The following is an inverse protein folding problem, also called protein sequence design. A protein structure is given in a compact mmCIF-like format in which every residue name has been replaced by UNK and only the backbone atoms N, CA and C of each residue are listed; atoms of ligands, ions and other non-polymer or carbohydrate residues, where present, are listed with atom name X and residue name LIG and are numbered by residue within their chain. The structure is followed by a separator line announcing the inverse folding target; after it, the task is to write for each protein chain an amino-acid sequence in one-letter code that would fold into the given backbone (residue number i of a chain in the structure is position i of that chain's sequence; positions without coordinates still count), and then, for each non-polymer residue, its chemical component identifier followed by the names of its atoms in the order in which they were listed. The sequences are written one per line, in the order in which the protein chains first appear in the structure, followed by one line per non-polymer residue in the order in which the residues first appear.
data_IF_343748160547
#
_entry.id   IF_343748160547
#
_cell.length_a   1.000
_cell.length_b   1.000
_cell.length_c   1.000
_cell.angle_alpha   90.00
_cell.angle_beta   90.00
_cell.angle_gamma   90.00
#
_symmetry.space_group_name_H-M   'P 1'
#
loop_
_entity.id
_entity.type
_entity.pdbx_description
1 polymer ?
#
# COMPACT_ATOMS: atom_id res chain seq x y z
N UNK A 1 -1.31 80.33 -4.80
CA UNK A 1 -2.00 78.73 -5.57
C UNK A 1 -1.43 77.68 -5.84
N UNK A 2 0.09 78.33 -6.15
CA UNK A 2 1.68 77.91 -6.40
C UNK A 2 2.28 76.65 -4.73
N UNK A 3 1.76 76.78 -4.24
CA UNK A 3 2.64 76.67 -2.96
C UNK A 3 1.98 75.29 -2.10
N UNK A 4 0.52 75.21 -2.24
CA UNK A 4 -0.30 74.45 -1.86
C UNK A 4 -0.71 72.85 -2.63
N UNK A 5 0.21 72.68 -3.47
CA UNK A 5 0.54 71.44 -4.52
C UNK A 5 1.89 70.73 -4.12
N UNK A 6 2.98 71.60 -3.61
CA UNK A 6 4.17 70.82 -3.08
C UNK A 6 4.36 70.38 -1.53
N UNK A 7 3.70 71.13 -0.72
CA UNK A 7 3.19 69.97 0.38
C UNK A 7 2.37 69.14 0.39
N UNK A 8 1.25 68.76 -0.93
CA UNK A 8 0.68 67.44 -0.73
C UNK A 8 1.42 66.62 -1.61
N UNK A 9 2.32 66.97 -1.90
CA UNK A 9 3.61 65.88 -2.40
C UNK A 9 4.39 65.47 -1.74
N UNK A 10 4.60 65.97 -0.25
CA UNK A 10 5.69 65.74 1.11
C UNK A 10 5.28 65.30 1.81
N UNK A 11 3.69 64.73 1.89
CA UNK A 11 2.67 63.74 2.43
C UNK A 11 2.66 62.61 2.28
N UNK A 12 2.86 62.29 1.05
CA UNK A 12 2.80 60.82 -0.02
C UNK A 12 4.29 59.81 0.12
N UNK A 13 5.26 60.69 0.66
CA UNK A 13 6.31 59.77 0.63
C UNK A 13 6.82 59.21 1.71
N UNK A 14 6.06 59.28 3.21
CA UNK A 14 6.22 58.53 4.18
C UNK A 14 5.26 57.21 4.18
N UNK A 15 4.43 56.61 3.58
CA UNK A 15 3.63 55.84 3.40
C UNK A 15 4.88 53.93 2.36
N UNK A 16 5.72 54.25 2.40
CA UNK A 16 6.88 52.76 1.97
C UNK A 16 7.53 52.83 2.83
N UNK A 17 6.97 52.38 3.83
CA UNK A 17 7.98 51.13 4.82
C UNK A 17 7.21 50.57 5.48
N UNK A 18 6.09 50.09 4.67
CA UNK A 18 5.94 48.71 4.94
C UNK A 18 5.81 47.48 4.28
N UNK A 19 7.56 47.15 4.56
CA UNK A 19 8.02 45.95 4.26
C UNK A 19 7.07 44.84 5.07
N UNK A 20 5.72 44.65 5.10
CA UNK A 20 5.22 42.78 4.93
C UNK A 20 6.20 42.31 4.32
N UNK A 21 6.79 41.76 5.27
CA UNK A 21 7.29 40.29 4.88
C UNK A 21 6.10 39.67 5.09
N UNK A 22 5.19 39.57 3.62
CA UNK A 22 4.76 38.32 3.63
C UNK A 22 6.06 37.27 3.75
N UNK A 23 5.33 36.61 4.70
CA UNK A 23 5.19 35.19 5.61
C UNK A 23 4.12 34.13 4.62
N UNK A 24 4.92 33.90 2.82
CA UNK A 24 4.84 33.00 2.08
C UNK A 24 4.65 32.00 3.69
N UNK A 25 3.74 31.21 3.81
CA UNK A 25 4.03 30.22 4.50
C UNK A 25 3.91 28.90 3.31
N UNK A 26 5.42 28.94 3.37
CA UNK A 26 5.28 27.57 2.55
C UNK A 26 4.57 26.17 3.17
N UNK A 27 3.57 26.26 2.43
CA UNK A 27 2.64 24.67 2.68
C UNK A 27 3.28 23.64 3.34
N UNK A 28 3.20 23.54 4.83
CA UNK A 28 4.11 22.41 5.51
C UNK A 28 3.47 21.44 5.73
N UNK A 29 2.52 21.16 4.22
CA UNK A 29 1.95 19.75 4.68
C UNK A 29 3.10 18.81 3.24
N UNK A 30 3.00 17.62 4.34
CA UNK A 30 3.89 16.55 3.11
C UNK A 30 2.42 16.48 2.13
N UNK A 31 3.11 15.57 1.20
CA UNK A 31 2.44 15.44 -0.16
C UNK A 31 3.18 14.52 -0.97
N UNK A 32 1.95 13.69 -1.94
CA UNK A 32 2.49 12.47 -2.64
C UNK A 32 3.47 12.87 -3.64
N UNK A 33 3.63 12.40 -4.12
CA UNK A 33 4.76 12.52 -5.61
C UNK A 33 5.99 13.53 -5.39
N UNK A 34 6.19 13.27 -4.10
CA UNK A 34 7.01 14.85 -3.74
C UNK A 34 8.54 14.27 -3.33
N UNK A 35 10.16 14.58 -3.87
CA UNK A 35 10.85 14.00 -3.03
C UNK A 35 11.46 14.97 -1.46
N UNK A 36 11.61 13.78 -0.33
CA UNK A 36 12.14 14.53 0.53
C UNK A 36 13.45 14.36 1.13
N UNK A 37 14.04 15.05 1.73
CA UNK A 37 15.34 14.65 1.92
C UNK A 37 15.24 14.07 3.49
N UNK A 38 15.91 12.93 3.62
CA UNK A 38 15.78 12.05 4.94
C UNK A 38 16.57 13.16 6.14
N UNK A 39 15.90 13.52 7.26
CA UNK A 39 16.70 13.96 8.45
C UNK A 39 16.96 13.88 9.56
N UNK A 40 16.29 11.79 9.42
CA UNK A 40 17.05 11.31 10.55
C UNK A 40 16.39 9.96 10.73
N UNK A 41 16.35 9.04 11.52
CA UNK A 41 16.40 7.15 11.80
C UNK A 41 15.96 7.11 13.33
N UNK A 42 14.77 6.58 13.03
CA UNK A 42 14.37 6.60 14.70
C UNK A 42 14.40 4.86 15.04
N UNK A 43 13.89 3.95 14.16
CA UNK A 43 14.10 2.40 14.40
C UNK A 43 13.92 1.95 12.74
N UNK A 44 12.89 0.81 12.70
CA UNK A 44 12.55 0.10 11.63
C UNK A 44 12.04 0.25 10.91
N UNK A 45 10.46 0.82 11.29
CA UNK A 45 9.72 1.24 10.69
C UNK A 45 8.80 2.99 10.87
N UNK A 46 10.49 3.18 11.25
CA UNK A 46 10.31 4.77 11.82
C UNK A 46 11.52 5.67 11.47
N UNK A 47 11.35 6.88 10.72
CA UNK A 47 12.62 7.75 10.58
C UNK A 47 12.12 8.99 10.49
N UNK A 48 12.35 9.89 9.56
CA UNK A 48 12.59 11.40 9.49
C UNK A 48 13.00 12.00 8.47
N UNK A 49 12.08 13.26 8.18
CA UNK A 49 12.38 13.86 6.45
C UNK A 49 11.92 15.62 7.16
N UNK A 50 12.71 16.06 6.14
CA UNK A 50 12.76 17.63 6.01
C UNK A 50 11.87 18.10 5.14
N UNK A 51 10.58 19.04 5.36
CA UNK A 51 9.66 19.30 4.82
C UNK A 51 9.55 21.34 5.17
N UNK A 52 10.39 21.81 4.28
CA UNK A 52 10.96 23.09 4.60
C UNK A 52 11.47 22.97 5.82
N UNK A 53 11.27 23.76 6.90
CA UNK A 53 12.33 24.22 7.64
C UNK A 53 11.83 23.27 8.91
N UNK A 54 11.10 22.20 8.64
CA UNK A 54 10.41 21.12 9.98
C UNK A 54 10.72 19.63 9.72
N UNK A 55 11.36 19.07 10.62
CA UNK A 55 11.04 17.65 10.40
C UNK A 55 10.03 16.98 10.97
N UNK A 56 9.71 16.06 10.13
CA UNK A 56 8.66 15.55 10.30
C UNK A 56 8.73 13.71 10.03
N UNK A 57 7.95 13.03 11.07
CA UNK A 57 8.10 11.75 11.61
C UNK A 57 7.49 10.94 10.59
N UNK A 58 7.80 9.93 10.16
CA UNK A 58 7.22 9.20 8.96
C UNK A 58 7.00 7.62 9.45
N UNK A 59 6.11 7.29 9.94
CA UNK A 59 5.86 5.60 10.48
C UNK A 59 5.31 4.87 8.78
N UNK A 60 6.08 3.78 8.77
CA UNK A 60 5.74 3.00 7.42
C UNK A 60 4.16 2.15 7.44
N UNK A 61 3.42 2.57 6.77
CA UNK A 61 2.19 2.06 6.60
C UNK A 61 2.68 0.30 6.14
N UNK A 62 1.41 -0.62 6.85
CA UNK A 62 1.17 -2.04 6.55
C UNK A 62 2.36 -2.78 7.13
N UNK A 63 3.46 -2.41 8.01
CA UNK A 63 4.82 -3.13 8.52
C UNK A 63 4.91 -2.84 10.26
N UNK A 64 5.25 -3.58 10.84
CA UNK A 64 6.01 -3.58 12.07
C UNK A 64 7.53 -3.85 12.54
N UNK A 65 8.32 -3.64 12.90
CA UNK A 65 9.44 -4.01 12.92
C UNK A 65 9.48 -4.38 14.38
N UNK A 66 10.15 -5.56 15.00
CA UNK A 66 10.94 -5.35 16.21
C UNK A 66 11.41 -4.09 16.84
N UNK A 67 10.68 -3.73 17.91
CA UNK A 67 11.22 -2.82 19.08
C UNK A 67 12.92 -2.94 19.51
N UNK A 68 13.77 -1.44 19.41
CA UNK A 68 14.91 -1.67 20.09
C UNK A 68 14.42 -0.69 21.26
N UNK A 69 13.91 0.36 21.92
CA UNK A 69 13.24 0.82 22.63
C UNK A 69 11.86 1.05 23.26
N UNK A 70 11.50 -0.02 23.68
CA UNK A 70 10.41 0.58 24.05
C UNK A 70 10.81 0.12 25.86
N UNK A 71 10.87 1.02 26.46
CA UNK A 71 11.15 1.35 27.96
C UNK A 71 12.20 0.38 28.49
N UNK A 72 11.53 -0.62 29.33
CA UNK A 72 12.42 -1.80 30.28
C UNK A 72 12.17 -2.87 29.26
N UNK A 73 11.90 -2.74 28.07
CA UNK A 73 11.85 -4.14 27.72
C UNK A 73 12.62 -4.59 27.24
N UNK A 74 13.45 -5.64 26.91
CA UNK A 74 14.60 -6.76 26.11
C UNK A 74 14.37 -5.86 24.69
N UNK A 75 15.90 -5.71 24.12
CA UNK A 75 15.48 -5.59 22.50
C UNK A 75 15.04 -6.97 21.74
N UNK A 76 14.29 -6.41 21.09
CA UNK A 76 13.31 -7.87 20.32
C UNK A 76 14.62 -8.15 19.25
N UNK A 77 14.54 -9.98 19.48
CA UNK A 77 15.22 -10.73 18.17
C UNK A 77 14.60 -9.59 17.15
N UNK A 78 15.50 -9.60 16.28
CA UNK A 78 15.60 -8.72 14.63
C UNK A 78 15.65 -7.55 14.63
N UNK A 79 15.50 -6.66 16.32
CA UNK A 79 14.94 -5.33 15.91
C UNK A 79 16.63 -4.25 15.86
N UNK A 80 17.93 -4.65 16.18
CA UNK A 80 18.92 -4.10 15.81
C UNK A 80 18.94 -4.18 14.10
N UNK A 81 18.39 -5.30 13.25
CA UNK A 81 18.74 -5.86 12.15
C UNK A 81 18.08 -5.04 11.36
N UNK A 82 16.66 -5.07 11.83
CA UNK A 82 15.87 -4.27 11.30
C UNK A 82 15.93 -2.98 10.85
N UNK A 83 16.46 -2.26 11.96
CA UNK A 83 17.29 -0.56 12.28
C UNK A 83 18.53 -0.61 11.16
N UNK A 84 19.12 -1.09 11.63
CA UNK A 84 20.58 -1.24 10.72
C UNK A 84 20.14 -1.11 9.24
N UNK A 85 19.26 -2.22 8.94
CA UNK A 85 18.56 -1.96 7.17
C UNK A 85 17.98 -0.81 6.57
N UNK A 86 16.63 -0.13 7.52
CA UNK A 86 16.30 1.05 6.82
C UNK A 86 17.23 2.12 6.93
N UNK A 87 18.06 2.30 7.88
CA UNK A 87 19.19 3.00 8.09
C UNK A 87 19.97 3.06 7.02
N UNK A 88 20.72 1.85 6.83
CA UNK A 88 21.57 1.54 4.82
C UNK A 88 20.72 2.19 4.11
N UNK A 89 19.65 1.43 3.63
CA UNK A 89 18.56 1.92 2.86
C UNK A 89 18.28 3.20 2.47
N UNK A 90 17.99 4.05 3.35
CA UNK A 90 17.52 5.45 3.78
C UNK A 90 18.87 6.38 3.27
N UNK A 91 20.01 6.06 4.17
CA UNK A 91 21.41 6.51 3.33
C UNK A 91 21.66 6.46 2.15
N UNK A 92 21.83 5.36 1.68
CA UNK A 92 21.90 4.93 0.35
C UNK A 92 20.85 5.86 -0.88
N UNK A 93 19.92 5.95 -0.53
CA UNK A 93 18.85 6.76 -1.29
C UNK A 93 19.01 8.10 -0.62
N UNK A 94 18.95 8.82 0.42
CA UNK A 94 19.22 10.47 0.55
C UNK A 94 18.46 11.01 0.46
N UNK A 95 16.96 10.30 -0.38
CA UNK A 95 15.63 11.46 -0.17
C UNK A 95 14.63 10.34 -0.50
N UNK A 96 13.52 10.46 -0.01
CA UNK A 96 12.24 9.05 -0.10
C UNK A 96 11.17 10.20 -1.07
N UNK A 97 10.45 9.38 -1.86
CA UNK A 97 9.19 9.19 -2.19
C UNK A 97 8.22 9.06 -1.44
N UNK A 98 7.09 9.79 -0.96
CA UNK A 98 6.08 9.36 0.16
C UNK A 98 4.33 8.83 -0.60
N UNK A 99 4.10 7.96 -0.44
CA UNK A 99 2.83 7.50 -1.11
C UNK A 99 1.34 7.24 0.06
N UNK A 100 0.65 7.78 0.17
CA UNK A 100 -0.25 7.62 1.23
C UNK A 100 -1.48 6.96 1.12
N UNK A 101 -2.09 6.13 1.60
CA UNK A 101 -3.52 5.96 1.91
C UNK A 101 -4.95 6.57 2.98
N UNK A 102 -6.14 6.07 2.96
CA UNK A 102 -6.91 7.01 3.24
C UNK A 102 -6.31 7.70 4.26
N UNK A 103 -5.88 7.30 5.69
CA UNK A 103 -5.80 8.25 6.59
C UNK A 103 -3.80 8.31 6.76
N UNK A 104 -3.57 9.67 6.72
CA UNK A 104 -2.06 10.51 6.55
C UNK A 104 -1.34 10.49 7.58
N UNK A 105 -2.21 10.51 8.38
CA UNK A 105 -1.73 10.55 10.20
C UNK A 105 -1.99 9.76 11.21
N UNK A 106 -1.14 9.48 11.73
CA UNK A 106 -1.66 8.72 13.14
C UNK A 106 -2.41 9.54 14.53
N UNK A 107 -2.90 8.95 15.54
CA UNK A 107 -2.67 10.07 16.60
C UNK A 107 -2.11 10.21 17.20
N UNK A 108 -0.78 10.58 17.05
CA UNK A 108 0.82 10.60 17.59
C UNK A 108 1.60 12.39 16.01
N UNK A 109 0.59 12.11 15.76
CA UNK A 109 0.72 13.43 14.68
C UNK A 109 2.04 12.60 13.72
N UNK A 110 2.15 11.34 13.61
CA UNK A 110 2.95 10.97 12.26
C UNK A 110 2.22 10.80 11.24
N UNK A 111 3.33 10.85 9.89
CA UNK A 111 2.41 10.62 8.98
C UNK A 111 3.20 9.36 8.29
N UNK A 112 1.51 8.66 7.98
CA UNK A 112 1.89 7.52 7.64
C UNK A 112 1.70 7.27 5.77
N UNK A 113 2.70 6.55 5.68
CA UNK A 113 3.33 6.35 4.31
C UNK A 113 4.01 4.92 4.07
N UNK A 114 3.87 4.80 2.57
CA UNK A 114 4.58 3.83 2.10
C UNK A 114 5.94 3.94 1.29
N UNK A 115 6.86 4.17 1.20
CA UNK A 115 8.45 5.12 1.30
C UNK A 115 8.74 4.07 0.06
N UNK A 116 9.23 5.12 -1.36
CA UNK A 116 9.94 4.71 -2.48
C UNK A 116 11.32 5.47 -2.46
N UNK A 117 12.13 4.56 -2.49
CA UNK A 117 13.56 4.90 -2.60
C UNK A 117 13.91 5.34 -4.25
N UNK A 118 15.17 6.25 -4.41
CA UNK A 118 15.72 6.53 -5.30
C UNK A 118 15.78 5.38 -6.53
N UNK A 119 16.14 4.26 -6.27
CA UNK A 119 16.16 3.36 -7.46
C UNK A 119 14.90 2.26 -7.78
N UNK A 120 13.82 2.85 -7.21
CA UNK A 120 12.35 2.64 -6.96
C UNK A 120 11.89 1.65 -6.40
N UNK A 121 12.99 0.90 -5.14
CA UNK A 121 12.05 0.12 -4.45
C UNK A 121 11.45 0.43 -3.64
N UNK A 122 10.42 0.09 -2.91
CA UNK A 122 9.56 0.21 -1.89
C UNK A 122 10.26 -0.58 -0.60
N UNK A 123 10.92 0.21 0.11
CA UNK A 123 11.56 -0.35 1.53
C UNK A 123 10.10 -1.02 2.80
N UNK A 124 9.33 -0.39 2.56
CA UNK A 124 8.07 -1.65 3.82
C UNK A 124 8.11 -2.46 3.23
N UNK A 125 8.00 -2.69 1.69
CA UNK A 125 8.22 -4.18 0.93
C UNK A 125 9.27 -4.81 1.46
N UNK A 126 10.48 -4.17 1.23
CA UNK A 126 12.27 -5.01 1.50
C UNK A 126 12.09 -5.54 2.51
N UNK A 127 11.52 -4.69 3.89
CA UNK A 127 11.56 -5.12 5.44
C UNK A 127 10.66 -6.52 5.84
N UNK A 128 9.70 -6.48 4.76
CA UNK A 128 8.58 -8.13 4.61
C UNK A 128 9.35 -9.34 4.09
N UNK A 129 10.16 -8.83 2.88
CA UNK A 129 11.37 -9.81 2.00
C UNK A 129 12.21 -10.38 3.15
N UNK A 130 12.90 -8.95 3.77
CA UNK A 130 13.55 -9.63 4.20
C UNK A 130 13.28 -10.62 5.49
N UNK A 131 12.39 -10.23 6.19
CA UNK A 131 12.10 -11.05 7.04
C UNK A 131 12.27 -10.35 8.73
N UNK A 132 12.07 -9.18 8.30
CA UNK A 132 12.98 -7.87 9.27
C UNK A 132 11.62 -7.16 9.87
N UNK A 133 10.06 -7.42 9.15
CA UNK A 133 9.22 -7.00 9.71
C UNK A 133 7.87 -8.09 9.48
N UNK A 134 6.96 -7.43 10.64
CA UNK A 134 5.31 -8.61 10.49
C UNK A 134 4.24 -7.23 9.81
N UNK A 135 2.98 -8.11 9.10
CA UNK A 135 2.20 -6.84 8.64
C UNK A 135 1.43 -6.65 9.85
N UNK A 136 1.41 -5.24 9.74
CA UNK A 136 1.01 -4.68 10.99
C UNK A 136 -0.80 -3.72 9.90
N UNK A 137 -1.83 -4.22 9.62
CA UNK A 137 -2.92 -3.45 9.18
C UNK A 137 -3.55 -2.32 10.27
N UNK A 138 -4.33 -1.03 9.87
CA UNK A 138 -4.44 0.02 10.82
C UNK A 138 -5.49 0.62 9.80
N UNK A 139 -6.86 0.17 10.13
CA UNK A 139 -8.38 0.82 9.78
C UNK A 139 -8.27 2.43 9.78
N UNK A 140 -8.30 3.03 9.06
CA UNK A 140 -8.96 2.62 7.42
C UNK A 140 -8.14 2.28 6.00
N UNK A 141 -6.79 2.51 6.73
CA UNK A 141 -5.56 2.27 5.58
C UNK A 141 -5.30 0.93 5.12
N UNK A 142 -6.38 0.34 4.40
CA UNK A 142 -6.14 -1.64 4.27
C UNK A 142 -6.02 -1.71 2.24
N UNK A 143 -5.59 -0.11 1.53
CA UNK A 143 -5.33 -0.27 0.04
C UNK A 143 -4.65 -1.05 -0.31
N UNK A 144 -3.65 -1.74 0.03
CA UNK A 144 -2.54 -2.72 0.20
C UNK A 144 -2.60 -3.52 1.20
N UNK A 145 -3.13 -4.07 1.75
CA UNK A 145 -3.40 -5.42 2.60
C UNK A 145 -2.85 -6.59 2.39
N UNK A 146 -3.76 -6.89 1.27
CA UNK A 146 -3.49 -8.58 0.44
C UNK A 146 -1.62 -8.10 -0.06
N UNK A 147 -1.25 -7.29 -0.76
CA UNK A 147 0.32 -7.19 -1.22
C UNK A 147 1.25 -7.22 -0.13
N UNK A 148 0.83 -6.79 1.23
CA UNK A 148 1.89 -7.09 2.25
C UNK A 148 1.28 -8.35 3.04
N UNK A 149 0.66 -9.08 3.06
CA UNK A 149 0.21 -9.76 3.74
C UNK A 149 0.79 -11.25 2.87
N UNK A 150 0.76 -11.01 1.54
CA UNK A 150 1.45 -12.01 0.08
C UNK A 150 2.93 -12.08 0.71
N UNK A 151 3.55 -10.60 1.03
CA UNK A 151 5.18 -11.17 0.78
C UNK A 151 5.36 -11.60 2.63
N UNK A 152 4.86 -10.96 3.71
CA UNK A 152 4.97 -11.36 4.52
C UNK A 152 5.03 -13.30 4.44
N UNK A 153 3.90 -13.82 3.77
CA UNK A 153 3.82 -15.30 4.09
C UNK A 153 5.01 -15.94 3.43
N UNK A 154 5.41 -15.22 2.16
CA UNK A 154 6.45 -15.77 1.36
C UNK A 154 7.64 -15.82 2.08
N UNK A 155 8.20 -14.56 2.94
CA UNK A 155 8.84 -14.86 4.11
C UNK A 155 9.20 -15.90 4.76
N UNK A 156 7.67 -15.98 5.35
CA UNK A 156 7.62 -17.40 5.65
C UNK A 156 7.67 -18.70 5.37
N UNK A 157 7.08 -18.65 4.44
CA UNK A 157 7.32 -20.02 3.85
C UNK A 157 9.21 -20.30 3.05
N UNK A 158 9.68 -19.50 3.35
CA UNK A 158 11.41 -19.37 2.98
C UNK A 158 12.11 -19.38 4.39
N UNK A 159 11.49 -19.27 5.15
CA UNK A 159 11.87 -19.10 6.91
C UNK A 159 12.82 -18.40 6.66
N UNK A 160 12.68 -16.86 5.93
CA UNK A 160 13.85 -15.99 6.63
C UNK A 160 13.39 -14.90 7.77
N UNK A 161 14.28 -14.56 7.84
CA UNK A 161 14.54 -13.32 9.03
C UNK A 161 13.93 -13.89 10.34
N UNK A 162 13.12 -13.49 11.05
CA UNK A 162 12.08 -13.54 11.78
C UNK A 162 11.44 -14.94 12.11
N UNK A 163 11.39 -15.58 11.07
CA UNK A 163 11.35 -16.99 10.56
C UNK A 163 11.73 -18.30 10.62
N UNK A 164 13.17 -17.69 11.02
CA UNK A 164 14.20 -18.81 10.70
C UNK A 164 14.29 -19.65 11.60
N UNK A 165 13.66 -19.18 13.05
CA UNK A 165 14.02 -20.17 14.23
C UNK A 165 12.01 -21.16 14.09
N UNK A 166 12.01 -22.05 13.72
CA UNK A 166 10.69 -22.49 14.23
C UNK A 166 9.76 -22.77 15.00
N UNK A 167 10.19 -21.51 16.34
CA UNK A 167 9.16 -21.70 17.34
C UNK A 167 8.84 -20.18 17.29
N UNK A 168 7.84 -20.03 16.71
CA UNK A 168 6.77 -18.42 16.98
C UNK A 168 5.95 -19.37 18.13
N UNK A 169 6.21 -18.63 19.59
CA UNK A 169 5.09 -18.87 20.63
C UNK A 169 3.95 -18.57 19.75
N UNK A 170 2.94 -19.40 19.42
CA UNK A 170 1.18 -18.92 19.20
C UNK A 170 0.52 -17.83 20.13
N UNK A 171 0.66 -16.73 19.48
CA UNK A 171 -0.84 -15.88 19.88
C UNK A 171 -1.42 -15.83 18.00
N UNK A 172 -1.72 -16.55 17.61
CA UNK A 172 -2.76 -17.05 16.72
C UNK A 172 -2.80 -18.13 15.71
N UNK A 173 -3.41 -19.26 16.18
CA UNK A 173 -3.12 -20.36 14.96
C UNK A 173 -4.25 -19.92 13.95
N UNK A 174 -3.22 -19.02 12.88
CA UNK A 174 -4.44 -18.40 11.71
C UNK A 174 -3.44 -20.60 11.16
N UNK A 175 -4.31 -21.25 11.54
CA UNK A 175 -4.29 -22.35 10.09
C UNK A 175 -3.73 -21.80 8.73
N UNK A 176 -2.52 -22.57 8.64
CA UNK A 176 -2.40 -22.71 7.19
C UNK A 176 -3.55 -23.21 6.29
N UNK A 177 -4.06 -22.15 6.06
CA UNK A 177 -4.76 -22.51 4.75
C UNK A 177 -3.55 -22.49 3.52
N UNK A 178 -3.49 -23.67 3.33
CA UNK A 178 -3.09 -24.80 2.61
C UNK A 178 -4.93 -24.72 1.79
N UNK A 179 -4.10 -23.99 0.46
CA UNK A 179 -5.75 -22.72 0.08
C UNK A 179 -6.80 -23.76 -0.17
N UNK A 180 -7.77 -23.36 0.89
CA UNK A 180 -9.07 -23.70 1.31
C UNK A 180 -9.40 -23.68 -0.61
N UNK A 181 -8.82 -23.94 -1.68
CA UNK A 181 -9.71 -24.24 -2.53
C UNK A 181 -11.29 -24.84 -2.51
N UNK A 182 -12.16 -23.77 -2.65
CA UNK A 182 -13.36 -23.66 -2.30
C UNK A 182 -14.01 -24.24 -4.15
N UNK A 183 -13.40 -25.10 -4.27
CA UNK A 183 -13.33 -25.70 -5.76
C UNK A 183 -13.26 -24.31 -6.66
N UNK A 184 -12.63 -23.51 -6.20
CA UNK A 184 -12.95 -22.26 -7.33
C UNK A 184 -11.33 -22.12 -7.79
N UNK A 185 -11.15 -22.24 -9.25
CA UNK A 185 -10.30 -22.30 -10.61
C UNK A 185 -10.16 -20.66 -11.05
N UNK A 186 -9.32 -19.91 -11.35
CA UNK A 186 -9.31 -19.03 -11.61
C UNK A 186 -8.44 -18.93 -13.44
N UNK A 187 -8.66 -18.17 -13.95
CA UNK A 187 -7.94 -17.98 -15.54
C UNK A 187 -7.99 -16.59 -15.84
N UNK A 188 -7.31 -16.44 -16.51
CA UNK A 188 -6.76 -14.33 -17.04
C UNK A 188 -6.16 -14.62 -18.35
N UNK A 189 -6.86 -14.70 -19.13
CA UNK A 189 -6.89 -13.70 -20.47
C UNK A 189 -6.44 -12.27 -20.62
N UNK A 190 -5.27 -11.58 -20.32
CA UNK A 190 -4.38 -10.77 -20.03
C UNK A 190 -5.02 -9.67 -21.31
N UNK A 191 -4.54 -10.34 -22.85
CA UNK A 191 -4.92 -9.60 -23.87
C UNK A 191 -6.73 -9.52 -24.18
N UNK A 192 -7.23 -10.18 -23.81
CA UNK A 192 -8.69 -10.58 -23.73
C UNK A 192 -9.79 -9.65 -22.55
N UNK A 193 -8.63 -8.71 -21.31
CA UNK A 193 -8.97 -8.69 -20.45
C UNK A 193 -10.19 -8.96 -19.76
N UNK A 194 -10.03 -10.11 -19.69
CA UNK A 194 -11.17 -11.54 -18.99
C UNK A 194 -10.63 -12.59 -18.16
N UNK A 195 -11.00 -12.22 -17.10
CA UNK A 195 -11.08 -13.53 -15.95
C UNK A 195 -12.02 -14.19 -15.84
N UNK A 196 -11.99 -15.85 -15.90
CA UNK A 196 -12.62 -17.18 -15.85
C UNK A 196 -12.25 -17.31 -14.41
N UNK A 197 -13.93 -17.28 -13.55
CA UNK A 197 -14.05 -18.05 -12.64
C UNK A 197 -14.55 -19.45 -12.55
N UNK A 198 -14.30 -20.88 -12.20
CA UNK A 198 -15.41 -22.00 -11.86
C UNK A 198 -15.36 -22.17 -10.83
N UNK A 199 -16.40 -22.81 -10.09
CA UNK A 199 -16.84 -23.61 -9.62
C UNK A 199 -16.94 -24.66 -9.61
N UNK A 200 -16.24 -25.61 -9.34
CA UNK A 200 -15.70 -26.57 -9.21
C UNK A 200 -16.27 -27.82 -8.11
N UNK A 201 -17.18 -27.24 -7.28
CA UNK A 201 -17.57 -27.85 -6.33
C UNK A 201 -19.36 -28.70 -6.59
N UNK A 202 -19.73 -28.93 -5.50
CA UNK A 202 -21.12 -29.20 -6.05
C UNK A 202 -22.40 -28.43 -5.04
N UNK A 203 -21.63 -27.27 -4.73
CA UNK A 203 -22.43 -26.33 -4.15
C UNK A 203 -22.68 -25.32 -4.88
N UNK A 204 -23.97 -24.43 -4.86
CA UNK A 204 -23.66 -22.80 -5.17
C UNK A 204 -22.89 -22.17 -4.12
N UNK A 205 -22.44 -20.96 -4.80
CA UNK A 205 -21.31 -20.27 -3.62
C UNK A 205 -21.99 -18.86 -4.02
N UNK A 206 -22.87 -17.67 -2.87
CA UNK A 206 -22.58 -16.24 -3.00
C UNK A 206 -21.58 -15.91 -2.96
N UNK A 207 -21.14 -14.81 -3.73
CA UNK A 207 -20.03 -14.26 -4.01
C UNK A 207 -20.07 -12.69 -3.82
N UNK A 208 -21.53 -12.26 -3.16
CA UNK A 208 -21.49 -10.47 -3.04
C UNK A 208 -20.42 -10.55 -1.76
N UNK A 209 -19.70 -9.24 -2.27
CA UNK A 209 -18.69 -8.40 -1.41
C UNK A 209 -17.48 -9.18 -1.62
N UNK A 210 -16.95 -10.58 -2.31
CA UNK A 210 -15.65 -11.35 -2.77
C UNK A 210 -15.02 -10.07 -3.36
N UNK A 211 -14.03 -10.19 -3.91
CA UNK A 211 -13.26 -9.62 -4.45
C UNK A 211 -12.14 -10.36 -5.31
N UNK A 212 -11.80 -9.44 -6.82
CA UNK A 212 -11.23 -10.07 -7.34
C UNK A 212 -10.16 -9.00 -7.87
N UNK A 213 -9.02 -9.18 -7.67
CA UNK A 213 -7.51 -8.31 -7.65
C UNK A 213 -6.47 -9.18 -8.82
N UNK A 214 -6.21 -7.17 -9.45
CA UNK A 214 -4.85 -7.55 -10.04
C UNK A 214 -4.24 -7.02 -9.09
N UNK A 215 -3.19 -7.75 -9.27
CA UNK A 215 -2.14 -7.96 -7.81
C UNK A 215 -0.92 -6.40 -8.19
N UNK A 216 -0.58 -6.79 -9.50
CA UNK A 216 0.04 -6.01 -10.05
C UNK A 216 -0.51 -4.09 -10.82
N UNK A 217 -1.85 -4.48 -11.06
CA UNK A 217 -2.33 -2.82 -11.38
C UNK A 217 -2.58 -2.44 -10.13
N UNK A 218 -3.04 -3.22 -8.95
CA UNK A 218 -3.90 -3.02 -7.19
C UNK A 218 -4.96 -2.56 -7.84
N UNK A 219 -5.99 -2.82 -9.23
CA UNK A 219 -7.43 -2.72 -9.20
C UNK A 219 -7.98 -3.73 -8.58
N UNK A 220 -8.86 -3.21 -7.76
CA UNK A 220 -10.58 -4.30 -7.43
C UNK A 220 -11.46 -4.36 -7.69
N UNK A 221 -11.97 -5.61 -8.31
CA UNK A 221 -13.23 -5.99 -8.26
C UNK A 221 -13.98 -6.23 -7.43
N UNK A 222 -15.24 -5.54 -6.79
CA UNK A 222 -16.00 -6.13 -5.88
C UNK A 222 -17.24 -6.93 -6.41
N UNK A 223 -17.66 -8.17 -6.19
CA UNK A 223 -18.79 -8.93 -6.53
C UNK A 223 -19.84 -8.22 -6.12
N UNK A 224 -21.25 -7.83 -7.29
CA UNK A 224 -22.34 -7.37 -6.42
C UNK A 224 -23.44 -8.85 -6.34
N UNK A 225 -24.12 -8.14 -6.03
CA UNK A 225 -25.42 -9.69 -5.19
C UNK A 225 -25.53 -10.86 -6.80
N UNK A 226 -24.67 -11.98 -6.50
CA UNK A 226 -24.61 -12.76 -7.82
C UNK A 226 -24.23 -14.35 -6.91
N UNK A 227 -24.93 -15.17 -7.38
CA UNK A 227 -24.21 -16.21 -7.33
C UNK A 227 -23.45 -17.45 -8.35
N UNK A 228 -23.20 -17.85 -7.74
CA UNK A 228 -22.19 -18.95 -8.94
C UNK A 228 -22.55 -20.36 -8.45
N UNK A 229 -23.35 -21.14 -9.47
CA UNK A 229 -23.50 -22.35 -9.26
C UNK A 229 -22.72 -23.19 -9.20
N UNK A 230 -22.90 -24.31 -8.65
CA UNK A 230 -22.70 -25.41 -9.31
C UNK A 230 -21.71 -26.46 -10.21
N UNK A 231 -20.60 -26.23 -10.23
CA UNK A 231 -19.85 -26.85 -11.81
C UNK A 231 -20.14 -25.82 -13.18
N UNK A 232 -20.55 -24.53 -12.51
CA UNK A 232 -20.45 -23.26 -13.50
C UNK A 232 -19.17 -22.52 -13.58
N UNK A 233 -19.69 -21.67 -14.17
CA UNK A 233 -18.62 -20.23 -14.75
C UNK A 233 -19.38 -19.06 -14.62
N UNK A 234 -18.31 -17.75 -14.15
CA UNK A 234 -18.50 -16.32 -14.13
C UNK A 234 -17.46 -16.07 -14.79
N UNK A 235 -17.62 -15.06 -15.47
CA UNK A 235 -16.49 -14.10 -16.43
C UNK A 235 -16.78 -12.86 -15.78
N UNK A 236 -15.67 -12.61 -15.74
CA UNK A 236 -15.15 -11.01 -15.20
C UNK A 236 -14.16 -10.35 -16.78
N UNK A 237 -15.23 -8.84 -17.31
CA UNK A 237 -14.51 -8.42 -18.49
C UNK A 237 -14.32 -6.79 -18.00
N UNK A 238 -13.04 -6.91 -18.23
CA UNK A 238 -12.76 -4.88 -18.26
C UNK A 238 -12.60 -4.45 -19.74
N UNK A 239 -12.36 -5.04 -20.69
CA UNK A 239 -12.51 -4.97 -22.58
C UNK A 239 -14.27 -5.10 -22.73
N UNK A 240 -13.65 -4.61 -24.21
CA UNK A 240 -15.41 -4.91 -25.16
C UNK A 240 -15.65 -5.83 -25.32
N UNK A 241 -14.71 -6.89 -25.54
CA UNK A 241 -15.02 -7.91 -25.28
C UNK A 241 -16.17 -9.06 -25.02
N UNK A 242 -17.54 -8.90 -26.35
CA UNK A 242 -18.61 -9.32 -26.34
C UNK A 242 -18.05 -10.82 -26.12
N UNK A 243 -18.14 -11.71 -24.72
CA UNK A 243 -17.66 -12.86 -25.28
C UNK A 243 -19.41 -13.43 -24.48
N UNK A 244 -19.38 -14.03 -25.50
CA UNK A 244 -20.60 -14.85 -26.38
C UNK A 244 -20.59 -16.01 -25.54
N UNK A 245 -20.59 -16.87 -23.95
CA UNK A 245 -21.23 -17.77 -23.59
C UNK A 245 -22.26 -17.73 -22.76
N UNK A 246 -23.33 -18.22 -23.15
CA UNK A 246 -24.79 -17.70 -22.98
C UNK A 246 -25.22 -18.92 -21.89
N UNK A 247 -24.14 -19.64 -21.44
CA UNK A 247 -24.25 -20.46 -19.94
C UNK A 247 -23.27 -20.25 -18.97
N UNK A 248 -22.29 -18.71 -19.27
CA UNK A 248 -21.74 -18.27 -17.58
C UNK A 248 -22.43 -16.85 -17.69
N UNK A 249 -22.24 -16.63 -16.26
CA UNK A 249 -22.46 -15.15 -16.03
C UNK A 249 -21.02 -14.21 -16.22
N UNK A 250 -21.64 -13.06 -16.88
CA UNK A 250 -20.64 -11.99 -17.27
C UNK A 250 -21.03 -11.13 -16.42
N UNK A 251 -20.00 -10.17 -16.11
CA UNK A 251 -19.92 -9.33 -14.97
C UNK A 251 -18.89 -8.22 -16.03
N UNK A 252 -19.03 -7.11 -15.84
CA UNK A 252 -18.52 -6.00 -16.28
C UNK A 252 -17.38 -5.20 -15.11
N UNK A 253 -16.19 -4.92 -15.13
CA UNK A 253 -15.24 -4.44 -14.45
C UNK A 253 -15.07 -2.78 -15.41
N UNK A 254 -15.71 -1.89 -14.95
CA UNK A 254 -15.58 -0.56 -15.28
C UNK A 254 -14.40 -0.33 -15.47
N UNK A 255 -12.88 -0.57 -16.13
CA UNK A 255 -11.86 0.25 -15.66
C UNK A 255 -11.19 -0.72 -16.95
N UNK A 256 -10.53 0.27 -17.39
CA UNK A 256 -9.39 -0.27 -18.95
C UNK A 256 -8.17 -0.69 -18.38
N UNK A 257 -7.40 -1.53 -18.73
CA UNK A 257 -6.30 -2.29 -19.01
C UNK A 257 -6.35 -2.95 -17.49
N UNK A 258 -6.84 -3.70 -16.75
CA UNK A 258 -6.73 -4.07 -15.31
C UNK A 258 -5.16 -5.14 -15.62
N UNK A 259 -5.04 -6.09 -16.64
CA UNK A 259 -3.88 -6.59 -17.09
C UNK A 259 -2.63 -6.50 -17.51
N UNK A 260 -1.17 -6.71 -16.81
CA UNK A 260 -0.36 -6.13 -17.49
C UNK A 260 0.02 -7.54 -18.49
N UNK A 261 -0.21 -7.00 -19.71
CA UNK A 261 0.25 -7.69 -21.39
C UNK A 261 1.89 -7.86 -21.07
N UNK A 262 2.62 -7.08 -20.48
CA UNK A 262 3.99 -7.07 -20.60
C UNK A 262 5.04 -7.64 -19.00
N UNK A 263 4.45 -7.69 -18.46
CA UNK A 263 5.12 -7.74 -17.16
C UNK A 263 4.05 -8.71 -16.17
N UNK A 264 4.69 -9.86 -15.26
CA UNK A 264 3.39 -10.33 -14.01
C UNK A 264 2.78 -9.46 -13.62
N UNK A 265 1.65 -10.25 -13.91
CA UNK A 265 0.27 -9.45 -13.22
C UNK A 265 -0.65 -10.31 -12.21
N UNK A 266 -0.46 -11.32 -11.50
CA UNK A 266 -1.23 -12.52 -10.84
C UNK A 266 -2.68 -12.36 -10.24
N UNK A 267 -3.49 -12.91 -10.62
CA UNK A 267 -5.04 -12.70 -10.04
C UNK A 267 -5.14 -13.23 -9.17
N UNK A 268 -6.12 -12.55 -8.14
CA UNK A 268 -6.42 -13.21 -6.44
C UNK A 268 -7.78 -13.02 -6.38
N UNK A 269 -8.23 -14.57 -5.97
CA UNK A 269 -9.93 -13.79 -5.27
C UNK A 269 -9.80 -14.05 -3.93
N UNK A 270 -10.66 -13.54 -3.28
CA UNK A 270 -11.10 -13.40 -1.51
C UNK A 270 -12.75 -13.41 -1.71
N UNK A 271 -12.67 -13.91 -0.71
CA UNK A 271 -13.79 -14.07 -0.17
C UNK A 271 -14.44 -12.71 0.75
N UNK A 272 -15.45 -12.78 1.19
CA UNK A 272 -16.27 -11.80 2.41
C UNK A 272 -15.66 -11.69 3.63
N UNK A 273 -14.93 -12.65 3.92
CA UNK A 273 -14.13 -12.66 5.22
C UNK A 273 -12.58 -11.94 4.84
N UNK A 274 -12.17 -11.62 3.53
CA UNK A 274 -10.87 -11.53 2.77
C UNK A 274 -9.87 -12.51 3.32
N UNK A 275 -10.26 -13.94 3.13
CA UNK A 275 -9.32 -14.91 2.88
C UNK A 275 -9.16 -15.64 1.54
N UNK A 276 -7.85 -15.64 1.00
CA UNK A 276 -7.58 -16.09 -0.43
C UNK A 276 -8.16 -17.58 -0.53
N UNK A 277 -9.22 -17.70 -1.93
CA UNK A 277 -9.81 -18.96 -2.46
C UNK A 277 -9.34 -19.31 -3.54
N UNK A 278 -8.82 -17.81 -4.27
CA UNK A 278 -8.38 -18.74 -5.79
C UNK A 278 -6.98 -17.96 -6.03
N UNK A 279 -6.15 -18.47 -6.72
CA UNK A 279 -4.80 -17.49 -7.44
C UNK A 279 -4.33 -17.96 -9.12
N UNK A 280 -4.05 -17.21 -10.01
CA UNK A 280 -4.17 -17.51 -10.62
C UNK A 280 -2.42 -16.58 -11.05
N UNK A 281 -1.29 -17.49 -10.91
CA UNK A 281 -0.03 -17.54 -11.11
C UNK A 281 0.02 -16.92 -12.50
N UNK A 282 0.80 -15.73 -12.57
CA UNK A 282 1.12 -15.04 -13.80
C UNK A 282 2.72 -15.80 -14.28
N UNK A 283 3.25 -16.40 -15.06
CA UNK A 283 4.20 -17.08 -15.45
C UNK A 283 4.89 -16.33 -16.50
#
# INVERSE_FOLDING_TARGET
MRYSLQLLLLMLSIMLAGCSAISISANQNVKSDTWYAVDGYVDGDTFKITVGDTSNTIRMLYIDTPEIKKGNTPVQKYGPEASAFTEKLLKESGEVKLTFDKEIKDRYDRTLAIVELKDGRILNELLLQEGLAKVLIVEPNVKMENVYKQLEQTAKQNKIGLWSSGKETSQAEISVHKTHHMGLVIDVDKRGELVTITNTTSATIDMEGWKLISVRGNQTYTFPEVELPANSKLLVSSGDSHVKDANAILLIWEVDNVWSNNEPDPAELYNENNELVALWEDE
#
